data_IF_403854114490
#
_entry.id   IF_403854114490
#
_cell.length_a   1.000
_cell.length_b   1.000
_cell.length_c   1.000
_cell.angle_alpha   90.00
_cell.angle_beta   90.00
_cell.angle_gamma   90.00
#
_symmetry.space_group_name_H-M   'P 1'
#
loop_
_entity.id
_entity.type
_entity.pdbx_description
1 polymer ?
#
# COMPACT_ATOMS: atom_id res chain seq x y z
N UNK A 1 -3.23 -3.67 -4.89
CA UNK A 1 -4.87 -3.47 -5.42
C UNK A 1 -4.78 -5.05 -6.56
N UNK A 2 -5.57 -5.59 -6.25
CA UNK A 2 -5.68 -6.97 -6.33
C UNK A 2 -6.41 -7.07 -8.50
N UNK A 3 -5.71 -8.43 -9.30
CA UNK A 3 -6.44 -8.55 -10.51
C UNK A 3 -8.06 -9.11 -10.17
N UNK A 4 -8.93 -8.16 -10.92
CA UNK A 4 -10.89 -8.17 -10.60
C UNK A 4 -10.95 -9.31 -11.55
N UNK A 5 -10.60 -9.38 -13.14
CA UNK A 5 -10.76 -9.72 -14.98
C UNK A 5 -9.42 -9.37 -15.64
N UNK A 6 -9.74 -10.33 -16.55
CA UNK A 6 -8.50 -10.08 -17.64
C UNK A 6 -9.85 -9.99 -18.67
N UNK A 7 -9.55 -8.93 -20.07
CA UNK A 7 -10.98 -8.64 -20.71
C UNK A 7 -10.83 -9.86 -22.16
N UNK A 8 -11.39 -9.26 -23.08
CA UNK A 8 -10.86 -10.19 -24.47
C UNK A 8 -9.97 -9.79 -25.22
N UNK A 9 -9.05 -8.19 -25.09
CA UNK A 9 -8.08 -8.22 -25.72
C UNK A 9 -6.69 -8.20 -24.27
N UNK A 10 -6.53 -9.19 -23.63
CA UNK A 10 -5.75 -9.05 -22.19
C UNK A 10 -5.36 -8.22 -21.77
N UNK A 11 -6.23 -6.99 -21.38
CA UNK A 11 -6.04 -6.25 -20.67
C UNK A 11 -6.58 -6.16 -19.03
N UNK A 12 -5.71 -6.00 -17.51
CA UNK A 12 -6.30 -7.00 -16.47
C UNK A 12 -6.79 -5.63 -15.96
N UNK A 13 -7.95 -5.56 -15.29
CA UNK A 13 -8.85 -5.00 -14.37
C UNK A 13 -8.52 -4.69 -13.00
N UNK A 14 -8.65 -4.15 -12.59
CA UNK A 14 -8.42 -4.30 -10.67
C UNK A 14 -9.41 -4.26 -10.15
N UNK A 15 -9.01 -4.19 -8.62
CA UNK A 15 -10.34 -4.42 -7.33
C UNK A 15 -8.56 -3.64 -6.48
N UNK A 16 -9.32 -2.32 -6.04
CA UNK A 16 -8.44 -1.49 -4.59
C UNK A 16 -8.42 -2.11 -3.75
N UNK A 17 -7.88 -1.80 -3.22
CA UNK A 17 -7.64 -2.35 -1.67
C UNK A 17 -7.35 -0.89 -0.63
N UNK A 18 -8.18 -0.55 0.03
CA UNK A 18 -8.27 0.87 0.36
C UNK A 18 -8.06 1.72 -0.52
N UNK A 19 -7.88 3.17 -0.15
CA UNK A 19 -8.30 4.38 -0.64
C UNK A 19 -7.42 4.36 -1.48
N UNK A 20 -7.33 4.84 -3.20
CA UNK A 20 -6.37 5.34 -4.23
C UNK A 20 -7.22 6.45 -4.81
N UNK A 21 -6.06 7.13 -5.01
CA UNK A 21 -6.77 8.29 -6.04
C UNK A 21 -6.63 8.00 -8.09
N UNK A 22 -7.30 7.57 -8.53
CA UNK A 22 -6.84 6.99 -9.78
C UNK A 22 -6.22 8.05 -10.75
N UNK A 23 -6.08 9.61 -10.48
CA UNK A 23 -5.17 10.52 -11.09
C UNK A 23 -3.78 10.46 -11.20
N UNK A 24 -3.30 9.65 -9.48
CA UNK A 24 -2.49 9.90 -9.67
C UNK A 24 -1.41 8.42 -10.42
N UNK A 25 -2.50 7.40 -10.50
CA UNK A 25 -2.23 6.06 -10.83
C UNK A 25 -1.92 6.09 -12.30
N UNK A 26 -2.57 6.91 -13.17
CA UNK A 26 -2.33 6.73 -14.76
C UNK A 26 -0.36 6.41 -15.00
N UNK A 27 -0.25 5.51 -16.00
CA UNK A 27 1.05 5.76 -16.61
C UNK A 27 1.99 5.26 -15.07
N UNK A 28 1.32 4.80 -13.87
CA UNK A 28 2.64 4.30 -13.25
C UNK A 28 2.97 2.86 -13.46
N UNK A 29 3.91 2.18 -13.18
CA UNK A 29 4.15 1.34 -13.58
C UNK A 29 3.95 0.03 -12.13
N UNK A 30 3.59 -1.12 -12.46
CA UNK A 30 2.84 -2.17 -11.49
C UNK A 30 3.58 -3.36 -11.95
N UNK A 31 4.10 -4.11 -11.14
CA UNK A 31 4.06 -6.02 -11.11
C UNK A 31 3.06 -6.35 -10.16
N UNK A 32 2.76 -7.46 -11.01
CA UNK A 32 1.48 -8.10 -10.59
C UNK A 32 2.42 -9.65 -10.58
N UNK A 33 2.39 -9.73 -8.53
CA UNK A 33 2.82 -11.01 -7.87
C UNK A 33 1.63 -12.00 -8.43
N UNK A 34 1.75 -12.86 -9.60
CA UNK A 34 1.82 -13.85 -9.74
C UNK A 34 2.28 -15.42 -9.38
N UNK A 35 2.19 -16.34 -10.21
CA UNK A 35 3.37 -17.51 -9.80
C UNK A 35 4.57 -16.97 -10.47
N UNK A 36 5.27 -16.20 -11.22
CA UNK A 36 6.29 -15.29 -12.29
C UNK A 36 5.52 -14.02 -11.82
N UNK A 37 6.53 -12.72 -11.24
CA UNK A 37 6.37 -11.59 -11.91
C UNK A 37 6.00 -10.77 -12.72
N UNK A 38 4.97 -10.38 -13.25
CA UNK A 38 4.79 -10.00 -14.28
C UNK A 38 4.55 -8.24 -14.67
N UNK A 39 5.65 -7.46 -15.34
CA UNK A 39 5.14 -5.86 -15.31
C UNK A 39 4.28 -5.29 -15.78
N UNK A 40 4.21 -4.40 -15.70
CA UNK A 40 3.05 -3.64 -16.45
C UNK A 40 2.95 -2.64 -16.00
N UNK A 41 2.11 -1.48 -16.69
CA UNK A 41 1.50 -0.01 -17.00
C UNK A 41 0.17 0.02 -16.70
N UNK A 42 -0.39 1.02 -16.00
CA UNK A 42 -1.59 1.64 -15.71
C UNK A 42 -1.62 2.19 -16.76
N UNK A 43 -3.26 1.81 -17.82
CA UNK A 43 -3.79 2.98 -18.45
C UNK A 43 -5.24 2.89 -18.43
N UNK A 44 -5.38 4.14 -19.15
CA UNK A 44 -6.99 4.89 -18.84
C UNK A 44 -7.43 3.67 -20.14
N UNK A 45 -8.94 3.35 -19.47
CA UNK A 45 -9.28 2.33 -20.51
C UNK A 45 -10.05 3.22 -22.07
N UNK A 46 -10.82 4.80 -21.24
CA UNK A 46 -11.18 4.91 -22.44
C UNK A 46 -10.08 6.53 -22.58
N UNK A 47 -9.75 6.49 -23.84
CA UNK A 47 -9.34 7.85 -24.69
C UNK A 47 -10.03 9.22 -24.41
N UNK A 48 -9.68 10.18 -23.58
CA UNK A 48 -9.86 11.56 -23.54
C UNK A 48 -10.90 12.07 -22.54
N UNK A 49 -10.94 11.36 -21.39
CA UNK A 49 -11.69 11.39 -19.98
C UNK A 49 -10.31 12.31 -19.32
N UNK A 50 -10.44 13.76 -18.65
CA UNK A 50 -9.47 14.16 -17.80
C UNK A 50 -9.20 13.56 -16.72
N UNK A 51 -10.08 12.90 -15.86
CA UNK A 51 -9.83 12.71 -14.82
C UNK A 51 -10.59 10.78 -15.01
N UNK A 52 -9.84 9.77 -14.89
CA UNK A 52 -10.51 8.62 -15.35
C UNK A 52 -10.85 7.78 -14.05
N UNK A 53 -12.11 7.60 -13.55
CA UNK A 53 -12.73 6.56 -12.50
C UNK A 53 -11.56 5.05 -12.29
N UNK A 54 -11.89 4.43 -11.01
CA UNK A 54 -10.94 3.44 -10.29
C UNK A 54 -12.06 2.24 -11.59
N UNK A 55 -12.53 2.52 -12.06
CA UNK A 55 -12.89 0.99 -12.54
C UNK A 55 -12.65 1.19 -14.47
N UNK A 56 -12.38 2.32 -14.73
CA UNK A 56 -11.94 3.08 -16.13
C UNK A 56 -10.53 2.86 -16.02
N UNK A 57 -9.66 2.54 -15.01
CA UNK A 57 -8.27 1.83 -15.00
C UNK A 57 -7.82 0.52 -15.41
N UNK A 58 -7.02 0.30 -15.80
CA UNK A 58 -6.47 -1.06 -16.70
C UNK A 58 -5.33 -1.28 -16.29
N UNK A 59 -4.85 -2.58 -16.48
CA UNK A 59 -2.52 -2.72 -16.30
C UNK A 59 -2.90 -3.14 -17.92
N UNK A 60 -2.17 -2.38 -18.52
CA UNK A 60 -1.30 -3.50 -19.68
C UNK A 60 -0.19 -4.00 -19.52
N UNK A 61 0.01 -5.62 -19.87
CA UNK A 61 1.11 -5.72 -19.76
C UNK A 61 2.35 -6.41 -20.64
N UNK A 62 1.65 -5.97 -21.63
CA UNK A 62 2.61 -6.12 -23.06
C UNK A 62 1.81 -7.33 -23.87
N UNK A 63 1.70 -7.95 -23.36
CA UNK A 63 1.19 -9.75 -23.59
C UNK A 63 0.41 -9.72 -24.76
N UNK A 64 0.17 -10.67 -25.45
CA UNK A 64 -0.52 -11.59 -25.98
C UNK A 64 -1.71 -12.34 -25.09
N UNK A 65 -3.53 -11.75 -25.70
CA UNK A 65 -4.31 -12.48 -24.51
C UNK A 65 -4.01 -13.52 -23.71
N UNK A 66 -3.57 -14.77 -25.05
CA UNK A 66 -3.55 -16.20 -24.48
C UNK A 66 -2.14 -16.65 -23.03
N UNK A 67 -0.90 -15.89 -23.61
CA UNK A 67 -0.12 -15.38 -22.44
C UNK A 67 -0.47 -15.01 -21.45
N UNK A 68 -1.48 -13.77 -21.22
CA UNK A 68 -1.63 -12.84 -20.53
C UNK A 68 -2.64 -14.05 -19.42
N UNK A 69 -3.52 -14.75 -19.98
CA UNK A 69 -4.62 -15.81 -19.14
C UNK A 69 -3.76 -17.07 -18.59
N UNK A 70 -2.58 -17.17 -18.95
CA UNK A 70 -1.64 -18.20 -18.55
C UNK A 70 -0.50 -17.54 -17.87
N UNK A 71 -0.35 -16.28 -17.64
CA UNK A 71 0.58 -15.82 -16.55
C UNK A 71 -0.28 -15.22 -15.17
N UNK A 72 -1.72 -14.92 -15.68
CA UNK A 72 -2.21 -13.97 -14.48
C UNK A 72 -3.75 -14.34 -14.44
N UNK A 73 -3.74 -14.36 -12.76
CA UNK A 73 -4.88 -15.36 -12.32
C UNK A 73 -5.62 -13.71 -11.60
N UNK A 74 -7.23 -13.92 -11.40
CA UNK A 74 -7.55 -13.21 -10.89
C UNK A 74 -6.96 -13.27 -9.44
N UNK A 75 -7.84 -12.12 -8.67
CA UNK A 75 -6.96 -12.02 -7.18
C UNK A 75 -5.33 -12.34 -7.09
N UNK A 76 -4.44 -11.89 -8.14
CA UNK A 76 -3.39 -11.86 -8.08
C UNK A 76 -3.12 -10.71 -7.52
N UNK A 77 -2.05 -10.19 -6.39
CA UNK A 77 -1.44 -9.15 -5.92
C UNK A 77 -0.65 -8.39 -7.18
N UNK A 78 -1.70 -7.31 -7.01
CA UNK A 78 -0.80 -5.75 -7.59
C UNK A 78 -0.42 -4.67 -6.54
N UNK A 79 1.55 -4.53 -7.21
CA UNK A 79 1.66 -3.05 -6.79
C UNK A 79 2.27 -2.36 -7.83
N UNK A 80 2.50 -1.09 -6.84
CA UNK A 80 3.27 -0.11 -7.76
C UNK A 80 4.89 -0.19 -8.35
N UNK A 81 5.21 -0.27 -8.99
CA UNK A 81 6.96 -0.90 -9.34
C UNK A 81 7.44 0.36 -9.47
N UNK A 82 7.70 0.49 -7.38
CA UNK A 82 8.23 1.66 -6.87
C UNK A 82 9.66 1.15 -5.94
N UNK A 83 11.12 1.84 -6.26
CA UNK A 83 12.12 0.94 -5.67
C UNK A 83 11.96 2.09 -4.36
N UNK A 84 12.89 1.87 -3.12
CA UNK A 84 13.24 3.23 -2.60
C UNK A 84 14.17 3.27 -2.86
N UNK A 85 13.83 5.14 -2.70
CA UNK A 85 15.48 6.17 -3.62
C UNK A 85 15.29 7.31 -2.25
N UNK A 86 16.69 7.51 -2.51
CA UNK A 86 16.90 9.09 -1.51
C UNK A 86 16.40 10.10 -2.71
N UNK A 87 15.96 11.13 -1.94
CA UNK A 87 15.44 12.41 -2.60
C UNK A 87 16.00 13.36 -1.87
N UNK A 88 16.54 13.59 -0.90
CA UNK A 88 17.71 14.65 -0.60
C UNK A 88 18.15 13.93 0.81
N UNK A 89 19.57 13.91 1.53
CA UNK A 89 20.18 14.04 2.98
C UNK A 89 19.27 12.34 3.48
N UNK A 90 18.16 12.89 4.46
CA UNK A 90 17.43 11.81 4.86
C UNK A 90 16.16 11.50 4.43
N UNK A 91 15.64 11.86 3.43
CA UNK A 91 14.32 12.22 2.73
C UNK A 91 14.00 11.24 1.65
N UNK A 92 13.35 10.18 2.07
CA UNK A 92 13.03 9.15 1.17
C UNK A 92 11.83 8.46 0.21
N UNK A 93 11.92 8.56 -0.96
CA UNK A 93 10.74 8.48 -1.52
C UNK A 93 10.46 6.58 -1.80
N UNK A 94 9.60 6.09 -1.63
CA UNK A 94 8.99 5.06 -1.78
C UNK A 94 7.48 4.15 -1.96
N UNK A 95 7.71 3.42 -1.24
CA UNK A 95 6.10 2.83 -1.40
C UNK A 95 5.99 1.83 -0.36
N UNK A 96 4.34 2.13 0.47
CA UNK A 96 4.06 1.70 1.31
C UNK A 96 4.69 1.98 2.58
N UNK A 97 5.04 3.32 2.54
CA UNK A 97 5.70 3.40 3.99
C UNK A 97 4.74 3.37 4.87
N UNK A 98 3.16 3.58 4.77
CA UNK A 98 2.18 3.34 5.97
C UNK A 98 1.70 1.79 5.73
N UNK A 99 1.99 1.33 6.95
CA UNK A 99 2.13 1.56 8.20
C UNK A 99 3.52 0.60 8.17
N UNK A 100 4.44 0.27 7.23
CA UNK A 100 5.85 -0.52 7.02
C UNK A 100 6.57 0.36 8.09
N UNK A 101 6.36 1.23 7.84
CA UNK A 101 7.71 2.23 8.91
C UNK A 101 6.93 1.81 10.57
N UNK A 102 6.32 2.23 10.69
CA UNK A 102 5.86 1.81 12.12
C UNK A 102 6.14 -0.02 12.69
N UNK A 103 5.57 -0.76 11.40
CA UNK A 103 5.95 -2.35 11.40
C UNK A 103 7.40 -2.34 11.93
N UNK A 104 8.35 -1.47 11.07
CA UNK A 104 10.05 -1.82 10.99
C UNK A 104 10.53 -0.91 12.73
N UNK A 105 9.89 0.41 13.13
CA UNK A 105 10.17 0.37 14.30
C UNK A 105 9.48 -0.19 15.57
N UNK A 106 8.41 -0.54 15.61
CA UNK A 106 7.92 -1.58 16.24
C UNK A 106 9.02 -3.10 16.96
N UNK A 107 9.37 -4.17 15.56
CA UNK A 107 10.08 -4.59 16.15
C UNK A 107 11.45 -4.22 16.62
N UNK A 108 12.34 -3.09 15.84
CA UNK A 108 13.59 -2.50 16.45
C UNK A 108 13.29 -2.02 17.90
N UNK A 109 11.83 -1.53 17.99
CA UNK A 109 11.56 -1.37 19.83
C UNK A 109 12.33 -2.88 20.74
N UNK A 110 10.72 -4.00 19.61
CA UNK A 110 10.73 -5.15 20.71
C UNK A 110 12.54 -6.15 20.40
N UNK A 111 13.24 -5.41 19.79
CA UNK A 111 14.89 -6.03 19.96
C UNK A 111 15.82 -5.90 20.84
N UNK A 112 15.46 -3.98 21.01
CA UNK A 112 16.02 -3.49 21.87
C UNK A 112 15.36 -3.48 23.23
N UNK A 113 14.30 -3.78 23.63
CA UNK A 113 13.46 -3.83 24.80
C UNK A 113 14.30 -5.04 25.68
N UNK A 114 14.96 -4.76 26.54
CA UNK A 114 15.41 -5.42 28.24
C UNK A 114 14.56 -6.29 28.28
N UNK A 115 14.80 -7.17 29.51
CA UNK A 115 13.82 -6.85 30.89
C UNK A 115 12.75 -6.18 30.90
N UNK A 116 11.80 -6.68 31.20
CA UNK A 116 10.85 -5.14 31.23
C UNK A 116 9.55 -5.70 32.57
N UNK A 117 9.17 -5.38 33.61
CA UNK A 117 8.42 -5.12 34.80
C UNK A 117 7.27 -5.78 34.14
N UNK A 118 6.38 -5.83 32.71
CA UNK A 118 5.21 -6.41 32.31
C UNK A 118 5.36 -6.93 31.34
N UNK A 119 4.36 -8.18 30.84
CA UNK A 119 4.55 -8.41 29.48
C UNK A 119 4.11 -7.13 28.38
N UNK A 120 5.33 -8.01 27.43
CA UNK A 120 5.02 -6.90 26.15
C UNK A 120 4.78 -7.51 25.23
N UNK A 121 3.95 -6.89 24.42
CA UNK A 121 3.42 -7.46 23.13
C UNK A 121 3.78 -7.12 21.65
N UNK A 122 4.28 -6.93 20.97
CA UNK A 122 4.09 -6.48 19.22
C UNK A 122 3.31 -7.05 18.49
N UNK A 123 2.27 -6.29 18.28
CA UNK A 123 1.27 -6.57 17.22
C UNK A 123 1.20 -6.08 15.58
N UNK A 124 1.78 -6.68 14.84
CA UNK A 124 1.18 -6.50 13.57
C UNK A 124 0.33 -6.46 13.03
N UNK A 125 -0.63 -6.11 12.85
CA UNK A 125 -2.52 -6.59 11.86
C UNK A 125 -2.63 -6.35 10.64
N UNK A 126 -3.78 -7.20 10.00
CA UNK A 126 -3.93 -6.75 8.86
C UNK A 126 -5.36 -5.92 8.44
N UNK A 127 -5.50 -5.12 7.51
CA UNK A 127 -6.88 -4.58 7.18
C UNK A 127 -7.24 -3.42 8.17
N UNK A 128 -6.62 -2.66 8.10
CA UNK A 128 -6.04 -1.41 9.38
C UNK A 128 -7.18 -0.29 8.00
N UNK A 129 -6.44 -0.30 6.92
CA UNK A 129 -7.20 0.47 5.00
C UNK A 129 -8.26 0.25 5.36
N UNK A 130 -9.56 -0.81 5.94
CA UNK A 130 -10.55 -1.37 5.94
C UNK A 130 -11.30 -0.85 7.07
N UNK A 131 -11.13 -0.49 7.63
CA UNK A 131 -11.80 -0.12 9.63
C UNK A 131 -10.92 -1.21 9.86
N UNK A 132 -9.79 -0.80 10.13
CA UNK A 132 -8.86 -1.46 11.14
C UNK A 132 -8.67 -2.96 11.89
N UNK A 133 -9.90 -3.77 11.37
CA UNK A 133 -10.37 -5.04 11.46
C UNK A 133 -9.40 -6.30 12.36
N UNK A 134 -8.29 -5.76 12.08
CA UNK A 134 -7.57 -6.71 12.57
C UNK A 134 -7.20 -6.84 13.80
N UNK A 135 -7.47 -5.27 14.35
CA UNK A 135 -7.16 -5.18 15.97
C UNK A 135 -8.17 -5.54 16.82
N UNK A 136 -9.39 -5.23 16.52
CA UNK A 136 -10.08 -5.81 17.84
C UNK A 136 -9.38 -7.15 18.00
N UNK A 137 -9.49 -8.06 17.05
CA UNK A 137 -9.07 -10.17 17.13
C UNK A 137 -7.64 -10.01 18.12
N UNK A 138 -6.84 -9.25 18.03
CA UNK A 138 -5.45 -9.04 18.62
C UNK A 138 -5.85 -8.68 19.73
N UNK A 139 -6.47 -7.66 20.21
CA UNK A 139 -6.69 -7.11 21.33
C UNK A 139 -7.72 -7.64 22.39
N UNK A 140 -8.68 -8.79 21.92
CA UNK A 140 -9.47 -9.64 22.33
C UNK A 140 -8.71 -10.72 22.97
N UNK A 141 -7.32 -11.10 22.35
CA UNK A 141 -6.73 -12.74 22.62
C UNK A 141 -5.90 -12.20 23.21
N UNK A 142 -5.45 -10.90 23.62
CA UNK A 142 -4.30 -10.19 24.05
C UNK A 142 -4.09 -9.58 25.42
N UNK A 143 -5.65 -9.49 25.36
CA UNK A 143 -6.08 -8.36 27.13
C UNK A 143 -5.23 -7.62 27.01
N UNK A 144 -4.67 -6.57 26.45
CA UNK A 144 -3.31 -5.66 27.14
C UNK A 144 -3.91 -4.62 27.89
N UNK A 145 -3.35 -4.16 28.97
CA UNK A 145 -3.93 -3.53 30.21
C UNK A 145 -3.16 -1.86 29.62
N UNK A 146 -3.07 -1.80 28.57
CA UNK A 146 -1.60 -0.18 27.72
C UNK A 146 -2.01 -1.05 26.24
N UNK A 147 -2.16 0.01 25.69
CA UNK A 147 -2.14 0.00 24.17
C UNK A 147 -1.27 0.88 23.18
N UNK A 148 -0.37 0.63 22.49
CA UNK A 148 0.20 1.66 21.83
C UNK A 148 0.45 1.79 20.32
N UNK A 149 -0.28 2.62 19.74
CA UNK A 149 -0.33 2.48 18.39
C UNK A 149 0.26 3.12 17.46
N UNK A 150 1.30 2.62 16.89
CA UNK A 150 2.13 3.17 16.08
C UNK A 150 1.68 3.31 14.34
N UNK A 151 1.59 4.52 13.79
CA UNK A 151 0.87 4.79 12.46
C UNK A 151 1.60 5.73 12.25
N UNK A 152 1.67 6.15 10.57
CA UNK A 152 1.62 7.23 9.93
C UNK A 152 0.95 8.11 10.46
N UNK A 153 1.83 9.66 10.71
CA UNK A 153 1.03 10.76 10.34
C UNK A 153 1.36 12.18 9.48
N UNK A 154 0.29 12.69 8.91
CA UNK A 154 0.19 13.51 8.17
C UNK A 154 1.25 15.19 8.53
N UNK A 155 1.84 15.10 7.40
CA UNK A 155 2.79 16.32 7.50
C UNK A 155 2.30 17.30 6.90
N UNK A 156 2.57 18.36 7.59
CA UNK A 156 2.07 20.14 6.71
C UNK A 156 2.56 20.22 5.33
N UNK A 157 1.82 20.59 4.51
CA UNK A 157 2.55 20.36 3.10
C UNK A 157 1.22 20.92 2.16
N UNK A 158 1.52 21.01 0.63
CA UNK A 158 0.62 22.11 -0.54
C UNK A 158 -0.94 21.59 -0.37
N UNK A 159 -1.42 20.09 0.61
CA UNK A 159 -2.75 19.86 1.02
C UNK A 159 -2.90 20.00 2.33
N UNK A 160 -2.60 20.31 3.32
CA UNK A 160 -2.62 20.32 4.54
C UNK A 160 -2.63 21.63 4.99
N UNK A 161 -3.41 21.67 5.90
CA UNK A 161 -3.68 23.10 6.39
C UNK A 161 -2.82 23.44 8.00
N UNK A 162 -1.91 24.38 8.04
CA UNK A 162 -0.79 24.37 8.86
C UNK A 162 -1.47 23.67 10.36
N UNK A 163 -2.87 24.19 10.85
CA UNK A 163 -3.65 23.70 12.16
C UNK A 163 -3.99 22.44 12.31
N UNK A 164 -3.64 21.49 10.92
CA UNK A 164 -3.97 20.23 10.84
C UNK A 164 -3.19 19.50 10.66
N UNK A 165 -1.57 20.23 10.38
CA UNK A 165 -0.01 19.24 10.61
C UNK A 165 -0.15 19.20 11.97
N UNK A 166 0.78 17.89 12.12
CA UNK A 166 0.72 17.39 13.74
C UNK A 166 2.23 16.83 13.54
N UNK A 167 2.80 17.12 12.77
CA UNK A 167 4.70 16.29 13.18
C UNK A 167 5.33 17.33 11.28
N UNK A 168 6.40 17.56 11.44
CA UNK A 168 7.47 18.37 10.90
C UNK A 168 8.48 16.68 10.49
N UNK A 169 9.02 16.55 9.55
CA UNK A 169 10.32 15.93 8.63
C UNK A 169 11.26 15.73 10.01
N UNK A 170 11.73 14.93 10.48
CA UNK A 170 12.76 14.94 10.59
C UNK A 170 13.27 15.43 12.60
N UNK A 171 11.81 15.45 13.01
CA UNK A 171 11.76 15.61 14.24
C UNK A 171 11.36 14.92 15.47
N UNK A 172 11.13 14.04 15.18
CA UNK A 172 11.25 12.52 16.39
C UNK A 172 9.48 13.25 16.35
#
# INVERSE_FOLDING_TARGET
MLVKRIDGDGFTGIETVGGLNPQLMVGQRVIVHSRESVNGVIVPWKRGHPVPELHEILIDVGMPVDDVRSAVEIGDVVMFAQDLSLLHENVYTGRNFDDRIGIYCLLDAMANVGQTSVDTYAASTVQEELGVRGMPAAAFAIEPGVGVALDGSAMGGAHIAEHESTCEMGRG
#
